data_IF_244440669706
#
_entry.id   IF_244440669706
#
_cell.length_a   1.000
_cell.length_b   1.000
_cell.length_c   1.000
_cell.angle_alpha   90.00
_cell.angle_beta   90.00
_cell.angle_gamma   90.00
#
_symmetry.space_group_name_H-M   'P 1'
#
loop_
_entity.id
_entity.type
_entity.pdbx_description
1 polymer ?
#
# COMPACT_ATOMS: atom_id res chain seq x y z
N UNK A 1 10.35 1.47 -25.17
CA UNK A 1 10.74 2.74 -25.03
C UNK A 1 10.66 3.61 -23.77
N UNK A 2 11.08 5.01 -23.72
CA UNK A 2 10.90 5.40 -22.78
C UNK A 2 10.04 6.39 -23.10
N UNK A 3 8.95 6.18 -22.04
CA UNK A 3 7.75 6.72 -22.03
C UNK A 3 7.40 7.91 -21.38
N UNK A 4 7.61 8.14 -20.00
CA UNK A 4 7.77 9.37 -18.95
C UNK A 4 8.89 9.04 -18.30
N UNK A 5 9.28 10.81 -18.21
CA UNK A 5 10.68 11.33 -17.81
C UNK A 5 10.24 12.04 -16.18
N UNK A 6 10.91 11.37 -15.22
CA UNK A 6 11.01 11.62 -13.65
C UNK A 6 11.40 13.31 -13.83
N UNK A 7 10.24 14.21 -13.51
CA UNK A 7 10.97 15.73 -13.19
C UNK A 7 11.18 15.91 -12.11
N UNK A 8 10.39 15.62 -10.74
CA UNK A 8 10.97 15.57 -9.13
C UNK A 8 9.97 14.57 -9.00
N UNK A 9 11.16 14.14 -7.79
CA UNK A 9 10.51 12.90 -6.96
C UNK A 9 10.68 13.39 -5.61
N UNK A 10 10.86 12.79 -4.10
CA UNK A 10 10.58 12.76 -3.37
C UNK A 10 11.62 11.17 -2.85
N UNK A 11 11.76 11.05 -1.89
CA UNK A 11 12.56 9.58 -0.95
C UNK A 11 11.54 8.48 -1.03
N UNK A 12 9.99 9.36 -1.05
CA UNK A 12 8.91 8.21 -0.51
C UNK A 12 7.98 7.92 -1.87
N UNK A 13 8.93 8.51 -3.18
CA UNK A 13 8.36 7.81 -4.48
C UNK A 13 9.41 6.47 -5.36
N UNK A 14 8.49 5.68 -5.23
CA UNK A 14 9.03 4.32 -5.86
C UNK A 14 8.78 3.08 -6.58
N UNK A 15 9.04 2.26 -7.49
CA UNK A 15 8.00 1.74 -7.85
C UNK A 15 7.55 0.08 -7.06
N UNK A 16 6.33 -0.22 -7.37
CA UNK A 16 5.84 -1.29 -6.25
C UNK A 16 4.69 -1.74 -7.09
N UNK A 17 4.92 -3.55 -6.79
CA UNK A 17 4.15 -4.25 -7.28
C UNK A 17 3.48 -5.41 -6.34
N UNK A 18 3.06 -6.25 -6.16
CA UNK A 18 2.22 -6.87 -4.78
C UNK A 18 3.43 -7.54 -4.03
N UNK A 19 4.54 -7.24 -4.56
CA UNK A 19 6.00 -7.92 -3.31
C UNK A 19 6.27 -9.37 -3.43
N UNK A 20 7.10 -10.02 -3.09
CA UNK A 20 8.32 -11.12 -3.66
C UNK A 20 7.59 -12.08 -2.10
N UNK A 21 6.86 -12.82 -2.63
CA UNK A 21 6.27 -13.82 -2.10
C UNK A 21 7.43 -14.99 -2.14
N UNK A 22 7.22 -15.98 -1.07
CA UNK A 22 7.67 -17.30 -0.87
C UNK A 22 9.26 -17.10 -0.15
N UNK A 23 9.66 -15.89 -0.61
CA UNK A 23 11.35 -15.75 -0.03
C UNK A 23 11.01 -15.05 1.50
N UNK A 24 10.41 -15.20 2.35
CA UNK A 24 10.17 -14.79 3.46
C UNK A 24 11.08 -15.90 4.86
N UNK A 25 11.37 -17.09 4.29
CA UNK A 25 11.87 -17.89 5.01
C UNK A 25 13.90 -18.00 4.91
N UNK A 26 14.58 -17.44 3.89
CA UNK A 26 15.22 -16.78 3.33
C UNK A 26 15.82 -15.41 4.38
N UNK A 27 15.02 -15.02 4.93
CA UNK A 27 15.70 -13.68 5.56
C UNK A 27 15.07 -12.27 4.77
N UNK A 28 14.62 -12.18 3.44
CA UNK A 28 14.14 -11.31 2.55
C UNK A 28 12.96 -10.63 2.75
N UNK A 29 13.01 -9.46 2.62
CA UNK A 29 11.71 -8.59 3.04
C UNK A 29 11.05 -8.74 1.59
N UNK A 30 9.43 -9.15 2.04
CA UNK A 30 8.21 -9.15 0.52
C UNK A 30 8.20 -7.59 0.07
N UNK A 31 8.16 -6.78 0.75
CA UNK A 31 7.92 -5.24 0.08
C UNK A 31 6.35 -5.18 -0.46
N UNK A 32 6.63 -4.23 -1.65
CA UNK A 32 4.80 -4.31 -2.62
C UNK A 32 4.33 -2.98 -1.92
N UNK A 33 3.22 -2.78 -2.68
CA UNK A 33 1.86 -1.63 -2.40
C UNK A 33 1.35 -1.66 -0.76
N UNK A 34 1.92 -0.68 -0.27
CA UNK A 34 0.61 -0.49 1.11
C UNK A 34 -0.68 -0.36 1.14
N UNK A 35 -0.74 0.47 0.43
CA UNK A 35 -2.54 0.40 -0.01
C UNK A 35 -2.38 -0.58 -1.54
N UNK A 36 -2.97 -1.94 -1.28
CA UNK A 36 -2.84 -2.86 -2.08
C UNK A 36 -4.39 -2.97 -3.27
N UNK A 37 -5.29 -2.35 -2.32
CA UNK A 37 -6.28 -1.91 -3.33
C UNK A 37 -6.51 -0.55 -4.08
N UNK A 38 -5.94 0.44 -3.74
CA UNK A 38 -5.67 1.40 -4.61
C UNK A 38 -4.47 1.05 -5.95
N UNK A 39 -3.82 0.34 -5.40
CA UNK A 39 -2.84 -0.19 -6.64
C UNK A 39 -3.51 -1.08 -7.65
N UNK A 40 -4.18 -2.06 -7.07
CA UNK A 40 -4.95 -2.80 -8.08
C UNK A 40 -6.54 -2.18 -8.72
N UNK A 41 -7.11 -1.11 -7.87
CA UNK A 41 -8.02 -0.45 -9.11
C UNK A 41 -7.23 0.75 -9.93
N UNK A 42 -5.83 1.23 -9.92
CA UNK A 42 -4.74 1.86 -10.79
C UNK A 42 -4.48 0.89 -11.99
N UNK A 43 -4.35 -0.38 -11.59
CA UNK A 43 -3.87 -1.40 -12.86
C UNK A 43 -5.21 -2.10 -13.78
N UNK A 44 -6.46 -2.02 -12.65
CA UNK A 44 -7.61 -2.29 -13.39
C UNK A 44 -8.43 -1.95 -14.22
N UNK A 45 -8.44 -0.08 -14.00
CA UNK A 45 -8.33 0.53 -14.86
C UNK A 45 -7.78 0.85 -16.39
N UNK A 46 -6.51 0.12 -16.11
CA UNK A 46 -5.98 -0.27 -17.25
C UNK A 46 -5.78 -1.63 -18.29
N UNK A 47 -6.90 -2.22 -17.51
CA UNK A 47 -7.33 -3.82 -17.48
C UNK A 47 -5.47 -4.71 -17.37
N UNK A 48 -4.88 -3.90 -16.89
CA UNK A 48 -3.65 -4.72 -16.13
C UNK A 48 -3.74 -5.70 -15.51
N UNK A 49 -2.82 -6.78 -15.19
CA UNK A 49 -2.79 -7.87 -14.06
C UNK A 49 -2.67 -6.96 -12.75
N UNK A 50 -3.84 -6.87 -11.91
CA UNK A 50 -4.08 -6.42 -10.38
C UNK A 50 -2.72 -6.42 -10.09
N UNK A 51 -1.77 -6.80 -10.23
CA UNK A 51 0.10 -7.29 -9.17
C UNK A 51 0.86 -6.28 -10.24
N UNK A 52 0.57 -5.78 -11.42
CA UNK A 52 1.76 -5.39 -12.29
C UNK A 52 2.13 -3.94 -11.50
N UNK A 53 3.49 -3.53 -12.02
CA UNK A 53 4.30 -2.85 -11.15
C UNK A 53 3.75 -1.14 -11.56
N UNK A 54 3.45 -0.41 -10.44
CA UNK A 54 3.05 1.00 -10.33
C UNK A 54 4.52 2.07 -9.95
N UNK A 55 4.07 2.99 -9.81
CA UNK A 55 4.38 3.90 -9.30
C UNK A 55 3.65 4.22 -7.87
N UNK A 56 4.06 3.99 -6.39
CA UNK A 56 3.83 4.29 -5.60
C UNK A 56 4.04 5.73 -4.71
N UNK A 57 3.03 6.69 -4.69
CA UNK A 57 3.90 8.46 -4.37
C UNK A 57 3.21 8.57 -3.12
N UNK A 58 3.23 8.62 -1.91
CA UNK A 58 3.72 8.86 -0.38
C UNK A 58 3.66 10.92 -0.63
N UNK A 59 2.90 11.24 0.12
CA UNK A 59 2.38 12.53 0.31
C UNK A 59 2.84 13.73 -0.72
N UNK A 60 2.92 13.54 -2.20
CA UNK A 60 3.35 14.18 -3.22
C UNK A 60 4.60 14.30 -3.59
N UNK A 61 5.23 15.54 -4.10
CA UNK A 61 6.26 15.79 -4.63
C UNK A 61 6.99 15.06 -5.39
N UNK A 62 5.83 14.65 -6.49
CA UNK A 62 6.52 13.99 -7.66
C UNK A 62 5.85 14.54 -9.02
N UNK A 63 6.50 14.68 -9.89
CA UNK A 63 6.13 14.75 -11.54
C UNK A 63 7.01 14.27 -12.50
N UNK A 64 6.23 13.68 -13.30
CA UNK A 64 6.58 13.52 -14.77
C UNK A 64 6.04 14.20 -15.82
N UNK A 65 6.71 14.32 -17.17
CA UNK A 65 6.98 14.67 -18.56
C UNK A 65 6.60 13.38 -19.10
N UNK A 66 5.04 13.68 -20.12
CA UNK A 66 5.15 12.32 -21.31
C UNK A 66 5.98 12.89 -22.55
N UNK A 67 6.86 11.77 -22.85
CA UNK A 67 7.90 11.89 -23.77
C UNK A 67 6.97 11.48 -25.02
N UNK A 68 6.29 10.65 -25.16
CA UNK A 68 5.19 10.29 -25.95
C UNK A 68 3.53 10.03 -25.60
N UNK A 69 2.55 10.27 -26.25
CA UNK A 69 1.69 10.34 -26.12
C UNK A 69 0.80 8.72 -25.62
N UNK A 70 0.24 8.61 -24.48
CA UNK A 70 -0.02 7.55 -23.26
C UNK A 70 -1.16 8.03 -22.68
N UNK A 71 -1.68 6.83 -22.43
CA UNK A 71 -2.74 6.60 -21.26
C UNK A 71 -1.98 6.36 -19.77
N UNK A 72 -2.26 6.84 -18.82
CA UNK A 72 -2.29 6.56 -17.74
C UNK A 72 -3.15 6.05 -16.77
N UNK A 73 -3.00 5.52 -15.35
CA UNK A 73 -4.13 5.44 -14.52
C UNK A 73 -3.80 6.07 -12.96
N UNK A 74 -4.50 7.00 -12.30
CA UNK A 74 -4.57 7.39 -10.74
C UNK A 74 -5.05 6.51 -9.65
N UNK A 75 -5.41 6.22 -8.83
CA UNK A 75 -5.84 5.68 -7.66
C UNK A 75 -5.42 5.80 -6.57
N UNK A 76 -6.37 5.91 -5.56
CA UNK A 76 -6.37 5.87 -3.83
C UNK A 76 -6.02 7.84 -3.72
N UNK A 77 -4.88 8.26 -2.65
CA UNK A 77 -5.16 9.33 -2.41
C UNK A 77 -5.55 11.02 -3.53
N UNK A 78 -6.17 11.79 -3.04
CA UNK A 78 -5.90 13.00 -3.54
C UNK A 78 -4.88 13.64 -3.24
N UNK A 79 -3.50 13.48 -3.95
CA UNK A 79 -2.61 14.69 -4.16
C UNK A 79 -2.23 15.47 -4.33
N UNK A 80 -3.61 16.68 -4.82
CA UNK A 80 -3.73 17.78 -5.55
C UNK A 80 -2.88 17.59 -6.95
N UNK A 81 -3.53 16.29 -7.97
CA UNK A 81 -2.86 16.35 -9.24
C UNK A 81 -3.42 16.59 -10.25
N UNK A 82 -2.36 17.29 -11.21
CA UNK A 82 -2.57 17.98 -12.14
C UNK A 82 -1.66 17.78 -13.83
N UNK A 83 -2.75 17.74 -14.78
CA UNK A 83 -2.06 17.94 -15.99
C UNK A 83 -1.49 19.31 -16.34
N UNK A 84 -0.77 20.00 -16.05
CA UNK A 84 0.05 21.30 -16.31
C UNK A 84 -0.74 21.83 -15.66
N UNK A 85 -1.92 22.91 -16.06
CA UNK A 85 -2.65 23.56 -14.70
C UNK A 85 -3.70 22.89 -14.39
N UNK A 86 -4.30 21.45 -15.10
CA UNK A 86 -5.64 21.63 -14.73
C UNK A 86 -5.33 20.48 -13.78
N UNK A 87 -6.86 20.48 -13.06
CA UNK A 87 -7.30 19.20 -11.89
C UNK A 87 -6.99 18.19 -12.35
N UNK A 88 -6.63 16.87 -11.95
CA UNK A 88 -6.65 15.72 -12.05
C UNK A 88 -7.55 14.66 -11.00
N UNK A 89 -8.76 14.58 -10.91
CA UNK A 89 -9.12 13.87 -9.96
C UNK A 89 -8.59 12.59 -10.16
N UNK A 90 -8.65 11.43 -8.81
CA UNK A 90 -7.65 10.49 -8.58
C UNK A 90 -9.04 8.99 -9.25
N UNK A 91 -8.95 8.35 -9.18
CA UNK A 91 -9.58 6.69 -9.24
C UNK A 91 -10.28 6.93 -11.01
N UNK A 92 -9.46 7.62 -11.59
CA UNK A 92 -9.46 7.07 -13.36
C UNK A 92 -8.18 7.00 -14.09
N UNK A 93 -8.17 6.66 -15.34
CA UNK A 93 -7.92 6.69 -16.32
C UNK A 93 -7.82 8.06 -16.90
N UNK A 94 -6.86 8.52 -18.02
CA UNK A 94 -6.31 9.25 -18.51
C UNK A 94 -4.83 9.25 -19.39
N UNK A 95 -5.32 10.37 -20.52
CA UNK A 95 -4.25 10.75 -21.70
C UNK A 95 -3.48 11.90 -20.84
N UNK A 96 -2.64 11.39 -21.42
CA UNK A 96 -1.01 12.28 -21.01
C UNK A 96 -0.71 12.88 -22.32
N UNK A 97 -0.85 13.87 -23.35
CA UNK A 97 -0.33 13.67 -24.77
C UNK A 97 1.54 14.24 -24.78
N UNK A 98 2.15 14.36 -25.57
CA UNK A 98 3.43 14.20 -25.26
C UNK A 98 4.04 15.56 -25.11
N UNK A 99 4.92 16.14 -24.28
CA UNK A 99 5.22 17.57 -23.61
C UNK A 99 4.51 17.68 -22.05
N UNK A 100 3.02 17.30 -21.85
CA UNK A 100 2.63 17.83 -20.78
C UNK A 100 3.27 16.87 -19.62
N UNK A 101 2.89 17.48 -18.35
CA UNK A 101 3.50 17.31 -17.26
C UNK A 101 2.23 17.05 -16.30
N UNK A 102 2.41 15.64 -15.65
CA UNK A 102 1.36 15.44 -14.62
C UNK A 102 2.53 15.51 -13.15
N UNK A 103 1.57 16.59 -12.35
CA UNK A 103 2.36 16.66 -11.08
C UNK A 103 1.11 16.64 -10.05
N UNK A 104 1.74 15.51 -8.93
CA UNK A 104 1.45 15.05 -7.56
C UNK A 104 1.71 16.29 -6.41
N UNK A 105 0.89 17.02 -6.13
CA UNK A 105 1.67 17.84 -5.56
C UNK A 105 1.92 17.71 -3.59
N UNK A 106 0.96 17.48 -3.15
CA UNK A 106 0.76 17.41 -2.08
C UNK A 106 -1.18 17.48 -1.11
N UNK A 107 -0.72 15.96 -0.33
CA UNK A 107 -2.21 15.53 0.35
C UNK A 107 -3.55 16.36 0.31
N UNK A 108 -4.51 16.17 -0.43
CA UNK A 108 -5.79 16.55 0.18
C UNK A 108 -6.57 15.71 0.68
N UNK A 109 -6.74 14.49 0.30
CA UNK A 109 -7.04 13.19 1.40
C UNK A 109 -6.50 11.88 0.97
N UNK A 110 -6.17 11.46 2.13
CA UNK A 110 -5.40 10.49 2.46
C UNK A 110 -3.68 10.39 2.05
N UNK A 111 -3.05 9.54 1.86
CA UNK A 111 -1.70 9.58 2.19
C UNK A 111 -0.50 8.83 0.76
N UNK A 112 -1.33 8.54 0.16
CA UNK A 112 -0.71 7.34 -0.85
C UNK A 112 -1.70 7.24 -2.40
N UNK A 113 -0.76 7.59 -3.00
CA UNK A 113 -1.82 7.41 -4.76
C UNK A 113 -0.50 6.61 -5.38
N UNK A 114 -1.39 6.09 -6.30
CA UNK A 114 -0.77 4.69 -7.42
C UNK A 114 -0.78 5.28 -8.88
N UNK A 115 0.02 5.13 -9.69
CA UNK A 115 0.03 5.58 -11.11
C UNK A 115 0.15 4.31 -11.60
N UNK A 116 -0.42 3.86 -12.71
CA UNK A 116 -0.05 2.77 -13.60
C UNK A 116 -0.02 3.23 -14.66
N UNK A 117 0.62 2.44 -15.74
CA UNK A 117 1.18 2.65 -17.25
C UNK A 117 0.21 1.36 -17.60
N UNK A 118 0.13 1.00 -18.81
CA UNK A 118 -0.73 -0.06 -19.70
C UNK A 118 0.74 -1.00 -19.69
N UNK A 119 0.08 -2.61 -18.94
CA UNK A 119 0.93 -3.30 -19.13
C UNK A 119 1.78 -3.89 -17.42
N UNK A 120 1.71 -2.06 -17.06
CA UNK A 120 2.52 -1.84 -15.67
C UNK A 120 3.91 -1.33 -16.26
N UNK A 121 4.85 -0.75 -15.71
CA UNK A 121 5.98 -0.14 -15.42
C UNK A 121 7.15 -1.34 -16.27
N UNK A 122 7.85 -1.34 -16.79
CA UNK A 122 9.55 -1.80 -16.74
C UNK A 122 10.08 -1.95 -15.40
N UNK A 123 10.53 -2.92 -15.44
CA UNK A 123 11.83 -2.69 -14.22
C UNK A 123 12.51 -4.60 -14.47
N UNK A 124 13.65 -4.51 -13.53
CA UNK A 124 13.92 -5.79 -13.28
C UNK A 124 13.24 -6.82 -11.97
N UNK A 125 12.90 -8.00 -11.92
CA UNK A 125 12.11 -8.62 -11.46
C UNK A 125 13.48 -9.14 -10.34
N UNK A 126 13.74 -8.70 -9.31
CA UNK A 126 14.36 -9.24 -8.06
C UNK A 126 13.74 -10.32 -7.28
N UNK A 127 14.07 -11.50 -7.48
CA UNK A 127 13.43 -13.05 -6.56
C UNK A 127 11.45 -12.72 -6.67
N UNK A 128 11.31 -12.45 -8.36
CA UNK A 128 9.81 -12.92 -8.74
C UNK A 128 8.97 -11.06 -8.33
N UNK A 129 10.19 -10.15 -7.92
CA UNK A 129 8.81 -9.03 -7.37
C UNK A 129 10.03 -7.86 -7.95
N UNK A 130 9.32 -7.03 -8.48
CA UNK A 130 9.79 -5.30 -8.27
C UNK A 130 9.70 -4.14 -7.82
N UNK A 131 9.20 -4.74 -6.39
CA UNK A 131 8.80 -3.81 -5.23
C UNK A 131 10.32 -3.55 -4.82
N UNK A 132 10.39 -1.81 -4.36
CA UNK A 132 11.69 -1.16 -3.76
C UNK A 132 11.50 -1.73 -2.35
N UNK A 133 12.39 -2.01 -2.19
CA UNK A 133 12.99 -1.90 -0.68
C UNK A 133 14.17 -1.52 -0.41
N UNK A 134 14.09 -0.79 0.08
CA UNK A 134 15.62 0.36 0.16
C UNK A 134 16.70 -0.17 0.60
N UNK A 135 16.19 -0.69 2.20
CA UNK A 135 17.23 -1.12 3.04
C UNK A 135 17.60 -2.17 2.80
N UNK A 136 17.30 -3.03 1.95
CA UNK A 136 18.04 -4.43 1.48
C UNK A 136 18.66 -3.77 -0.10
N UNK A 137 17.94 -2.93 -0.57
CA UNK A 137 18.89 -2.66 -1.63
C UNK A 137 18.10 -4.09 -2.97
N UNK A 138 16.86 -4.01 -2.85
CA UNK A 138 15.96 -5.19 -3.70
C UNK A 138 15.08 -4.05 -4.36
N UNK A 139 14.71 -4.74 -6.05
CA UNK A 139 13.84 -4.34 -6.73
C UNK A 139 13.82 -2.50 -7.27
N UNK A 140 12.75 -1.85 -7.53
CA UNK A 140 13.12 -1.07 -8.15
C UNK A 140 13.57 -1.05 -9.60
N UNK A 141 13.77 -0.07 -10.45
CA UNK A 141 13.74 0.21 -12.06
C UNK A 141 14.64 -0.33 -12.41
N UNK A 142 16.16 -0.53 -11.87
CA UNK A 142 17.54 -1.74 -11.87
C UNK A 142 17.52 -3.03 -10.93
N UNK A 143 16.25 -2.77 -10.28
CA UNK A 143 16.78 -4.45 -9.18
C UNK A 143 17.66 -4.58 -7.89
N UNK A 144 17.90 -2.84 -7.82
CA UNK A 144 18.69 -2.08 -6.81
C UNK A 144 18.24 -1.66 -5.46
N UNK A 145 16.74 -1.94 -5.96
CA UNK A 145 16.47 -0.72 -4.32
C UNK A 145 16.16 0.59 -4.52
N UNK A 146 16.59 1.21 -5.53
CA UNK A 146 16.32 2.55 -5.74
C UNK A 146 14.81 3.04 -5.65
N UNK A 147 14.78 4.00 -5.03
CA UNK A 147 13.74 5.09 -5.20
C UNK A 147 13.70 6.07 -6.53
N UNK A 148 12.47 6.62 -7.07
CA UNK A 148 12.37 7.51 -8.02
C UNK A 148 13.06 8.48 -8.05
N UNK A 149 14.16 8.84 -9.02
CA UNK A 149 14.89 9.88 -8.48
C UNK A 149 14.90 10.69 -10.12
N UNK A 150 14.64 12.19 -10.04
CA UNK A 150 14.52 13.18 -10.87
C UNK A 150 15.98 12.68 -12.55
N UNK A 151 15.25 12.80 -13.55
CA UNK A 151 16.12 12.60 -14.54
C UNK A 151 15.73 11.25 -15.13
N UNK A 152 15.22 10.21 -14.42
CA UNK A 152 14.93 9.09 -14.83
C UNK A 152 13.78 8.88 -15.20
N UNK A 153 13.92 7.52 -16.06
CA UNK A 153 12.90 7.52 -17.26
C UNK A 153 12.17 6.14 -16.76
N UNK A 154 11.17 6.15 -17.25
CA UNK A 154 10.13 4.86 -16.75
C UNK A 154 9.74 4.66 -18.06
N UNK A 155 9.85 3.44 -18.42
CA UNK A 155 9.23 2.55 -19.45
C UNK A 155 8.00 1.47 -19.23
N UNK A 156 7.27 1.23 -20.41
CA UNK A 156 5.92 0.34 -20.40
C UNK A 156 6.16 -0.26 -21.97
N UNK A 157 5.28 -1.31 -21.95
CA UNK A 157 4.86 -1.84 -22.98
C UNK A 157 3.71 -2.17 -23.44
N UNK A 158 2.91 -2.14 -22.83
CA UNK A 158 1.33 -2.36 -22.80
C UNK A 158 0.68 -1.39 -24.14
N UNK A 159 -0.49 -1.64 -24.14
CA UNK A 159 -1.34 -0.88 -25.68
C UNK A 159 -2.16 0.29 -24.64
N UNK A 160 -2.22 1.42 -26.00
CA UNK A 160 -3.76 2.12 -25.25
C UNK A 160 -5.06 1.70 -24.66
N UNK A 161 -5.34 1.70 -23.76
CA UNK A 161 -6.81 1.23 -23.43
C UNK A 161 -8.11 2.81 -23.14
N UNK A 162 -9.21 2.71 -23.39
CA UNK A 162 -9.97 3.46 -23.39
C UNK A 162 -10.13 3.68 -21.73
N UNK A 163 -10.17 5.12 -21.62
CA UNK A 163 -10.83 5.74 -20.50
C UNK A 163 -11.61 5.73 -19.51
N UNK A 164 -11.54 5.17 -18.13
CA UNK A 164 -12.56 4.51 -17.40
C UNK A 164 -12.51 5.36 -15.89
N UNK A 165 -13.33 5.11 -15.34
CA UNK A 165 -13.60 5.91 -13.96
C UNK A 165 -13.86 4.62 -13.16
N UNK A 166 -13.29 4.59 -11.86
CA UNK A 166 -13.92 3.61 -10.57
C UNK A 166 -15.21 4.52 -10.49
N UNK A 167 -16.54 3.48 -10.20
CA UNK A 167 -17.82 4.11 -10.22
C UNK A 167 -17.99 4.91 -8.16
N UNK A 168 -18.14 5.73 -8.22
CA UNK A 168 -18.47 6.38 -6.71
C UNK A 168 -18.27 5.01 -5.55
N UNK A 169 -19.25 4.33 -5.84
CA UNK A 169 -20.00 3.33 -4.87
C UNK A 169 -18.69 2.42 -4.59
N UNK A 170 -17.88 2.22 -5.23
CA UNK A 170 -16.77 1.26 -5.53
C UNK A 170 -15.81 1.56 -4.61
N UNK A 171 -15.74 3.10 -4.72
CA UNK A 171 -14.04 3.19 -4.29
C UNK A 171 -14.09 3.55 -2.63
N UNK A 172 -12.78 3.08 -1.59
CA UNK A 172 -12.82 3.13 -0.70
C UNK A 172 -12.66 4.68 -0.17
N UNK A 173 -13.83 4.79 1.28
CA UNK A 173 -13.48 5.68 2.04
C UNK A 173 -12.55 6.14 2.95
N UNK A 174 -12.11 7.19 2.52
CA UNK A 174 -11.05 7.61 4.04
C UNK A 174 -11.68 8.96 4.71
N UNK A 175 -12.18 7.75 5.64
CA UNK A 175 -12.48 8.17 6.80
C UNK A 175 -11.84 8.92 8.15
N UNK A 176 -12.13 9.87 8.22
CA UNK A 176 -11.47 10.85 9.69
C UNK A 176 -11.56 9.64 10.65
N UNK A 177 -10.47 9.00 11.41
CA UNK A 177 -10.26 8.48 12.36
C UNK A 177 -11.06 7.28 11.88
N UNK A 178 -10.26 5.98 11.30
CA UNK A 178 -10.79 4.97 10.71
C UNK A 178 -10.78 4.18 11.95
N UNK A 179 -11.60 2.76 12.15
CA UNK A 179 -11.64 1.68 12.78
C UNK A 179 -10.86 0.67 12.40
N UNK A 180 -9.97 -0.03 12.68
CA UNK A 180 -9.03 -1.04 12.37
C UNK A 180 -9.73 -2.27 12.46
N UNK A 181 -9.51 -2.93 11.53
CA UNK A 181 -10.31 -4.41 11.77
C UNK A 181 -8.80 -5.06 12.24
N UNK A 182 -8.56 -6.06 13.43
CA UNK A 182 -7.45 -7.08 14.03
C UNK A 182 -8.02 -8.18 14.02
N UNK A 183 -7.32 -9.29 13.87
CA UNK A 183 -7.59 -10.54 14.18
C UNK A 183 -6.42 -10.89 15.43
N UNK A 184 -7.41 -11.25 16.30
CA UNK A 184 -7.06 -11.47 18.13
C UNK A 184 -5.70 -12.53 17.60
N UNK A 185 -4.57 -12.48 18.12
CA UNK A 185 -3.31 -13.31 18.48
C UNK A 185 -3.08 -13.94 19.50
N UNK A 186 -2.30 -15.37 19.44
CA UNK A 186 -2.57 -15.73 20.91
C UNK A 186 -1.50 -15.94 21.99
N UNK A 187 -0.58 -14.35 22.13
CA UNK A 187 -0.44 -14.09 23.15
C UNK A 187 -1.51 -12.59 23.81
N UNK A 188 -2.59 -13.02 22.91
CA UNK A 188 -3.84 -11.51 23.58
C UNK A 188 -3.77 -11.78 24.81
N UNK A 189 -4.29 -13.38 25.83
CA UNK A 189 -4.90 -13.75 27.28
C UNK A 189 -3.68 -13.02 28.13
N UNK A 190 -2.30 -12.85 27.35
CA UNK A 190 -0.74 -12.50 28.26
C UNK A 190 -1.34 -10.71 28.83
N UNK A 191 -2.01 -9.59 27.94
CA UNK A 191 -1.84 -8.58 27.97
C UNK A 191 -2.41 -8.29 29.15
N UNK A 192 -2.22 -7.19 30.34
CA UNK A 192 -3.10 -7.05 31.61
C UNK A 192 -4.26 -6.68 31.01
N UNK A 193 -5.41 -7.21 32.17
CA UNK A 193 -7.19 -6.97 31.31
C UNK A 193 -7.36 -5.26 31.24
N UNK A 194 -6.73 -4.48 31.91
CA UNK A 194 -6.88 -2.63 31.56
C UNK A 194 -5.98 -2.68 30.43
N UNK A 195 -5.14 -3.23 29.65
CA UNK A 195 -4.13 -2.92 28.58
C UNK A 195 -5.19 -3.77 27.12
N UNK A 196 -6.04 -4.52 27.17
CA UNK A 196 -7.30 -5.07 26.58
C UNK A 196 -8.25 -4.29 26.38
N UNK A 197 -8.52 -3.47 27.55
CA UNK A 197 -9.67 -2.65 27.60
C UNK A 197 -9.56 -1.29 26.69
N UNK A 198 -8.02 -0.76 27.60
CA UNK A 198 -7.30 -0.10 26.18
C UNK A 198 -6.87 0.14 25.06
N UNK A 199 -6.29 -1.18 25.10
CA UNK A 199 -6.16 -1.33 23.10
C UNK A 199 -7.52 -1.26 22.23
N UNK A 200 -8.79 -1.67 22.52
CA UNK A 200 -10.01 -2.13 22.07
C UNK A 200 -10.58 -0.20 22.10
N UNK A 201 -10.95 0.52 23.37
CA UNK A 201 -11.52 1.66 23.75
C UNK A 201 -10.76 2.85 23.50
N UNK A 202 -10.02 2.96 23.62
CA UNK A 202 -8.93 4.01 23.10
C UNK A 202 -8.64 4.72 21.74
N UNK A 203 -8.22 5.82 21.61
CA UNK A 203 -8.30 6.35 20.28
C UNK A 203 -6.40 6.16 20.19
N UNK A 204 -5.49 5.84 19.23
CA UNK A 204 -4.71 5.44 18.78
C UNK A 204 -3.75 6.70 18.19
N UNK A 205 -2.55 7.37 18.24
CA UNK A 205 -2.41 8.26 17.43
C UNK A 205 -1.22 7.97 16.61
N UNK A 206 -1.32 8.44 15.26
CA UNK A 206 -0.14 7.49 14.31
C UNK A 206 1.11 8.59 14.56
N UNK A 207 2.57 7.63 15.18
CA UNK A 207 3.31 8.60 15.17
C UNK A 207 3.97 9.16 14.06
N UNK A 208 4.60 10.29 14.24
CA UNK A 208 5.25 11.20 12.97
C UNK A 208 5.88 10.46 12.52
N UNK A 209 7.02 9.68 13.13
CA UNK A 209 8.28 9.12 12.46
C UNK A 209 7.89 7.20 11.76
N UNK A 210 6.54 7.48 11.30
CA UNK A 210 5.87 6.50 10.62
C UNK A 210 6.33 5.66 8.83
N UNK A 211 6.96 4.71 9.11
CA UNK A 211 7.53 4.34 7.31
C UNK A 211 6.59 3.22 7.44
N UNK A 212 7.74 2.31 5.86
CA UNK A 212 7.17 1.45 5.36
C UNK A 212 7.19 -0.10 5.92
N UNK A 213 8.14 0.50 7.49
CA UNK A 213 8.70 -1.18 7.84
C UNK A 213 7.18 -0.93 9.12
N UNK A 214 6.77 0.36 10.05
CA UNK A 214 5.81 -0.28 11.04
C UNK A 214 5.68 1.13 11.16
N UNK A 215 4.29 1.31 11.62
CA UNK A 215 3.69 2.36 12.28
C UNK A 215 3.67 2.45 13.77
N UNK A 216 4.36 3.20 14.80
CA UNK A 216 4.20 3.35 16.01
C UNK A 216 2.66 4.36 15.97
N UNK A 217 1.71 3.55 16.83
CA UNK A 217 0.57 3.93 17.71
C UNK A 217 0.92 4.31 19.49
N UNK A 218 0.78 6.01 19.23
CA UNK A 218 0.86 6.55 20.66
C UNK A 218 -0.27 6.65 21.22
N UNK A 219 -0.55 6.05 22.28
CA UNK A 219 -1.58 5.82 23.32
C UNK A 219 -1.45 5.64 24.74
N UNK A 220 -2.29 4.94 25.33
CA UNK A 220 -2.21 4.58 26.55
C UNK A 220 -0.78 3.09 26.89
N UNK A 221 -0.03 3.10 27.73
CA UNK A 221 1.21 2.09 27.52
C UNK A 221 -0.01 0.72 28.44
N UNK A 222 0.41 -0.02 26.86
CA UNK A 222 -0.26 -1.61 27.39
C UNK A 222 0.49 -3.03 27.85
N UNK A 223 0.61 -3.16 28.46
CA UNK A 223 1.35 -4.26 29.81
C UNK A 223 0.81 -5.43 29.51
N UNK A 224 2.44 -6.02 28.64
CA UNK A 224 2.37 -7.25 28.94
C UNK A 224 3.13 -8.21 30.35
N UNK A 225 2.27 -9.35 30.41
CA UNK A 225 2.33 -10.33 31.73
C UNK A 225 2.96 -11.35 31.47
N UNK A 226 3.33 -12.08 30.17
CA UNK A 226 3.45 -13.17 29.95
C UNK A 226 5.17 -13.16 29.44
N UNK A 227 5.44 -14.58 29.24
CA UNK A 227 7.00 -14.69 29.28
C UNK A 227 7.31 -14.10 28.04
N UNK A 228 9.02 -14.21 28.43
CA UNK A 228 9.92 -13.61 27.26
C UNK A 228 9.50 -14.29 26.13
N UNK A 229 9.17 -13.56 24.95
CA UNK A 229 9.09 -13.76 23.32
C UNK A 229 10.06 -14.44 23.02
N UNK A 230 10.26 -16.07 22.52
CA UNK A 230 11.58 -16.72 21.68
C UNK A 230 10.89 -15.70 19.76
N UNK A 231 12.06 -15.81 19.41
CA UNK A 231 11.72 -14.56 17.99
C UNK A 231 11.10 -15.85 17.17
N UNK A 232 9.67 -15.06 16.30
CA UNK A 232 9.15 -15.88 16.15
C UNK A 232 8.91 -15.07 14.11
N UNK A 233 8.31 -15.51 13.30
CA UNK A 233 8.21 -15.19 12.28
C UNK A 233 6.86 -14.24 12.23
N UNK A 234 6.66 -13.51 11.52
CA UNK A 234 5.85 -12.01 11.62
C UNK A 234 4.91 -11.80 10.44
N UNK A 235 3.51 -12.18 10.74
CA UNK A 235 2.72 -11.89 9.54
C UNK A 235 2.79 -10.27 9.47
N UNK A 236 2.11 -10.26 8.23
CA UNK A 236 2.16 -8.49 7.98
C UNK A 236 0.75 -8.00 8.52
N UNK A 237 0.65 -6.86 8.89
CA UNK A 237 0.27 -6.07 9.96
C UNK A 237 -0.13 -6.69 11.31
N UNK A 238 0.79 -7.79 11.70
CA UNK A 238 1.56 -7.73 13.25
C UNK A 238 0.90 -6.53 13.97
N UNK A 239 0.80 -6.26 15.23
CA UNK A 239 0.61 -5.44 16.10
C UNK A 239 1.30 -6.23 17.02
N UNK A 240 2.31 -5.56 17.09
CA UNK A 240 3.69 -5.99 18.34
C UNK A 240 3.60 -4.90 19.41
N UNK A 241 3.94 -5.02 20.60
CA UNK A 241 4.20 -4.28 21.83
C UNK A 241 5.13 -4.62 22.54
N UNK A 242 6.17 -3.47 22.20
CA UNK A 242 7.40 -3.69 22.75
C UNK A 242 7.33 -3.18 24.64
N UNK A 243 8.50 -3.35 25.12
CA UNK A 243 8.62 -3.20 26.40
C UNK A 243 7.97 -1.64 27.18
N UNK A 244 8.05 -0.74 25.88
CA UNK A 244 7.32 0.71 26.26
C UNK A 244 5.86 0.98 26.34
N UNK A 245 5.15 0.00 25.96
CA UNK A 245 4.07 -0.24 25.48
C UNK A 245 2.48 -0.11 24.62
N UNK A 246 4.18 0.88 23.88
CA UNK A 246 3.61 1.90 22.35
C UNK A 246 3.26 0.78 21.55
N UNK A 247 2.02 0.14 20.76
CA UNK A 247 1.87 -0.96 20.01
C UNK A 247 2.75 -0.22 18.33
N UNK A 248 2.72 -1.16 17.93
CA UNK A 248 3.54 -1.04 16.63
C UNK A 248 3.40 -2.14 15.29
N UNK A 249 2.17 -1.72 14.60
CA UNK A 249 1.54 -2.55 13.46
C UNK A 249 3.10 -2.11 12.42
N UNK A 250 3.53 -3.66 11.67
CA UNK A 250 4.45 -3.91 10.82
C UNK A 250 3.72 -4.16 9.76
N UNK A 251 4.31 -3.42 8.52
CA UNK A 251 3.68 -3.43 7.68
C UNK A 251 4.97 -3.72 6.73
N UNK A 252 4.66 -3.73 4.94
CA UNK A 252 5.42 -4.38 4.16
C UNK A 252 6.87 -4.68 3.94
N UNK A 253 7.71 -3.73 4.23
CA UNK A 253 8.99 -3.49 4.55
C UNK A 253 9.72 -4.27 5.87
N UNK A 254 8.79 -4.89 6.75
CA UNK A 254 9.04 -4.88 7.84
C UNK A 254 9.98 -6.56 7.80
N UNK A 255 10.64 -6.29 9.33
CA UNK A 255 11.38 -7.80 9.71
C UNK A 255 10.63 -9.08 9.42
N UNK A 256 11.45 -10.11 9.30
CA UNK A 256 10.76 -11.69 8.83
C UNK A 256 10.16 -12.13 10.45
N UNK A 257 11.89 -12.21 11.22
CA UNK A 257 11.70 -12.46 12.42
C UNK A 257 11.65 -11.51 13.73
N UNK A 258 10.79 -11.60 14.52
CA UNK A 258 10.89 -10.73 16.01
C UNK A 258 10.34 -11.03 17.50
N UNK A 259 10.85 -10.60 18.54
CA UNK A 259 10.72 -11.22 19.66
C UNK A 259 9.44 -10.26 20.67
N UNK A 260 8.70 -9.75 19.92
CA UNK A 260 7.49 -8.97 21.45
C UNK A 260 6.46 -9.37 20.94
N UNK A 261 5.16 -9.32 22.10
CA UNK A 261 4.35 -10.10 22.11
C UNK A 261 3.74 -9.28 20.92
N UNK A 262 2.46 -10.00 20.80
CA UNK A 262 1.49 -9.01 19.80
C UNK A 262 0.17 -9.54 20.27
N UNK A 263 -0.46 -8.27 20.19
CA UNK A 263 -2.29 -7.92 20.16
C UNK A 263 -3.07 -9.16 19.18
N UNK A 264 -2.19 -9.33 17.86
CA UNK A 264 -2.67 -10.05 16.72
C UNK A 264 -2.32 -9.37 15.39
N UNK A 265 -2.78 -9.15 14.35
CA UNK A 265 -2.55 -8.96 13.05
C UNK A 265 -3.71 -8.25 12.59
N UNK A 266 -3.47 -6.53 12.10
CA UNK A 266 -4.83 -5.87 11.21
C UNK A 266 -5.03 -7.18 10.20
N UNK A 267 -6.30 -7.09 9.45
CA UNK A 267 -6.92 -6.89 8.01
C UNK A 267 -6.14 -6.50 7.26
N UNK A 268 -6.27 -7.49 5.79
CA UNK A 268 -5.55 -6.85 4.60
C UNK A 268 -6.64 -5.37 4.30
N UNK A 269 -7.63 -5.58 4.42
CA UNK A 269 -8.78 -4.06 4.19
C UNK A 269 -8.02 -2.81 5.23
N UNK A 270 -7.72 -3.60 6.27
CA UNK A 270 -8.01 -2.62 7.60
C UNK A 270 -5.97 -1.68 7.24
N UNK A 271 -5.46 -2.74 7.04
CA UNK A 271 -3.98 -2.27 6.23
C UNK A 271 -4.37 -1.22 5.03
N UNK A 272 -4.92 -1.32 4.43
CA UNK A 272 -4.93 -0.51 3.19
C UNK A 272 -5.83 0.57 3.81
N UNK A 273 -6.57 0.69 4.62
CA UNK A 273 -7.26 1.79 5.53
C UNK A 273 -5.79 2.98 6.13
N UNK A 274 -4.86 2.02 6.85
CA UNK A 274 -3.80 2.20 7.16
C UNK A 274 -2.94 3.04 6.85
N UNK A 275 -2.68 2.59 5.32
CA UNK A 275 -1.84 2.94 4.65
C UNK A 275 -2.27 4.12 3.94
N UNK A 276 -3.64 4.80 4.31
CA UNK A 276 -4.18 6.06 3.61
C UNK A 276 -4.33 7.06 5.04
N UNK A 277 -3.34 6.80 6.58
CA UNK A 277 -3.83 7.77 7.53
C UNK A 277 -2.94 8.59 7.83
N UNK A 278 -2.80 9.87 7.43
CA UNK A 278 -1.55 10.54 7.40
C UNK A 278 -0.83 10.74 9.10
N UNK A 279 -0.05 10.83 9.35
CA UNK A 279 0.90 11.18 10.37
C UNK A 279 0.25 11.98 11.29
N UNK A 280 0.00 11.58 12.67
CA UNK A 280 -0.67 12.27 13.47
C UNK A 280 -1.85 11.99 13.89
N UNK A 281 -2.66 11.25 12.70
CA UNK A 281 -3.62 10.65 12.79
C UNK A 281 -4.41 9.96 13.95
N UNK A 282 -5.42 10.05 14.34
CA UNK A 282 -6.04 8.88 15.33
C UNK A 282 -7.00 7.72 14.15
N UNK A 283 -6.84 6.58 15.21
CA UNK A 283 -7.61 5.45 14.34
C UNK A 283 -7.87 4.73 15.68
N UNK A 284 -8.98 3.63 15.28
CA UNK A 284 -9.19 3.01 16.53
C UNK A 284 -9.43 1.49 16.47
N UNK A 285 -8.84 0.44 17.16
CA UNK A 285 -8.88 -1.24 16.66
C UNK A 285 -9.92 -1.74 17.36
N UNK A 286 -10.58 -2.87 16.13
CA UNK A 286 -11.67 -3.31 16.89
C UNK A 286 -11.01 -5.24 16.56
N UNK A 287 -11.43 -5.70 17.25
CA UNK A 287 -11.10 -7.51 17.46
C UNK A 287 -12.23 -8.33 16.61
N UNK A 288 -11.76 -8.22 15.53
CA UNK A 288 -12.78 -9.33 14.68
C UNK A 288 -12.08 -10.98 14.99
N UNK A 289 -13.03 -12.08 14.56
CA UNK A 289 -12.87 -13.30 14.30
C UNK A 289 -11.89 -13.64 13.11
N UNK A 290 -11.23 -14.56 13.20
CA UNK A 290 -10.96 -15.07 11.97
C UNK A 290 -11.46 -15.28 10.76
N UNK A 291 -12.30 -15.77 10.94
CA UNK A 291 -13.50 -16.32 9.89
C UNK A 291 -14.76 -15.48 9.82
N UNK A 292 -14.70 -14.49 10.35
CA UNK A 292 -15.66 -12.87 9.80
C UNK A 292 -14.11 -12.47 8.90
N UNK A 293 -13.23 -11.88 9.09
CA UNK A 293 -12.33 -11.43 8.42
C UNK A 293 -11.77 -12.07 7.46
N UNK A 294 -12.31 -13.32 7.27
CA UNK A 294 -11.76 -14.03 6.11
C UNK A 294 -12.75 -13.60 4.97
N UNK A 295 -14.23 -14.24 5.93
CA UNK A 295 -15.34 -14.31 4.30
C UNK A 295 -15.34 -12.29 4.21
N UNK A 296 -14.82 -11.46 4.76
CA UNK A 296 -15.18 -9.94 4.47
C UNK A 296 -14.04 -9.94 3.36
N UNK A 297 -12.89 -10.45 3.77
CA UNK A 297 -11.95 -10.08 2.82
C UNK A 297 -12.38 -10.97 0.92
N UNK A 298 -13.19 -12.35 1.30
CA UNK A 298 -13.18 -12.78 0.28
C UNK A 298 -14.21 -11.81 -0.55
N UNK A 299 -15.49 -11.89 -0.25
CA UNK A 299 -16.68 -10.83 -0.88
C UNK A 299 -15.75 -10.06 -1.15
N UNK A 300 -14.28 -9.37 -0.68
CA UNK A 300 -14.44 -7.81 -1.40
C UNK A 300 -13.32 -7.93 -2.64
N UNK A 301 -12.58 -9.31 -2.25
CA UNK A 301 -11.88 -9.71 -3.93
C UNK A 301 -12.48 -10.25 -4.75
N UNK A 302 -14.14 -10.73 -4.88
CA UNK A 302 -14.84 -10.88 -5.74
C UNK A 302 -15.51 -9.43 -6.43
N UNK A 303 -15.88 -8.42 -5.82
CA UNK A 303 -15.86 -7.00 -6.67
C UNK A 303 -14.79 -6.89 -8.24
N UNK A 304 -13.81 -7.47 -7.63
CA UNK A 304 -12.45 -7.43 -9.05
C UNK A 304 -12.53 -8.49 -10.36
N UNK A 305 -13.56 -9.45 -9.81
CA UNK A 305 -13.91 -10.41 -10.93
C UNK A 305 -15.13 -9.82 -11.74
N UNK A 306 -15.77 -9.33 -10.96
CA UNK A 306 -17.05 -9.10 -11.23
C UNK A 306 -16.41 -7.59 -12.42
N UNK A 307 -15.57 -6.97 -12.14
CA UNK A 307 -15.03 -5.48 -13.39
C UNK A 307 -14.14 -6.37 -14.50
N UNK A 308 -13.29 -6.93 -13.86
CA UNK A 308 -12.44 -8.43 -15.11
C UNK A 308 -13.26 -8.82 -15.96
N UNK A 309 -14.64 -9.23 -15.65
CA UNK A 309 -15.16 -10.03 -16.54
C UNK A 309 -16.49 -9.34 -17.63
N UNK A 310 -16.42 -7.76 -17.00
CA UNK A 310 -16.55 -7.07 -18.01
C UNK A 310 -15.63 -6.26 -19.05
N UNK A 311 -14.68 -6.79 -19.19
CA UNK A 311 -13.78 -6.48 -19.97
C UNK A 311 -13.23 -6.99 -21.18
N UNK A 312 -13.61 -7.31 -22.21
CA UNK A 312 -12.95 -7.93 -23.50
C UNK A 312 -11.62 -8.79 -23.20
N UNK A 313 -11.78 -10.27 -23.26
CA UNK A 313 -10.60 -10.91 -22.73
C UNK A 313 -10.19 -11.59 -20.97
N UNK A 314 -11.26 -11.41 -20.25
CA UNK A 314 -10.77 -11.56 -19.15
C UNK A 314 -10.08 -13.39 -18.74
N UNK A 315 -9.38 -13.64 -18.58
CA UNK A 315 -8.90 -15.18 -18.03
C UNK A 315 -10.13 -15.34 -16.84
N UNK A 316 -10.17 -17.10 -17.76
CA UNK A 316 -11.29 -18.18 -16.52
C UNK A 316 -10.44 -17.73 -15.63
N UNK A 317 -10.98 -18.27 -14.49
CA UNK A 317 -11.04 -18.73 -12.96
C UNK A 317 -9.85 -19.42 -12.72
N UNK A 318 -9.04 -19.06 -11.98
CA UNK A 318 -8.11 -20.42 -11.59
C UNK A 318 -8.79 -21.39 -10.24
N UNK A 319 -8.61 -22.30 -10.54
CA UNK A 319 -9.39 -23.36 -9.52
C UNK A 319 -8.85 -22.96 -7.68
#
# INVERSE_FOLDING_TARGET
MKHLRVEASTPLCALQDAGRFGVRHLGVTQGGALDWVAMHWANGLLGNALQAPVVEVALGGFSVVAQHDCVLALAGADLDAHIDEHYLAPWRSFTLTKGQRLTLRQPRQGARAYLAAPGGFDAEPVMGSCATVVREGLGGVDGQGGVLREGQCLSFAGTATPIREVPGHLRPEYVVKPTLDLVIGAQIGDFAGLSLFDAFNCDWTLDTRADRMGIRLLGPPLVYQGPAMISEGIPLGAVQVPPDGQPIVLLNDRQTIGGYPRLGALTPLALAQLAQCMPGAKVRLRPVMQEQAWREQQAYLERWHVLLSGLPGAPDRPR
#
